data_IF_729691726668
#
_entry.id   IF_729691726668
#
_cell.length_a   1.000
_cell.length_b   1.000
_cell.length_c   1.000
_cell.angle_alpha   90.00
_cell.angle_beta   90.00
_cell.angle_gamma   90.00
#
_symmetry.space_group_name_H-M   'P 1'
#
loop_
_entity.id
_entity.type
_entity.pdbx_description
1 polymer ?
#
# COMPACT_ATOMS: atom_id res chain seq x y z
N UNK A 1 0.80 11.34 7.13
CA UNK A 1 1.91 9.98 6.93
C UNK A 1 1.49 9.42 6.19
N UNK A 2 2.86 8.76 5.51
CA UNK A 2 2.96 8.04 4.89
C UNK A 2 3.22 6.62 5.05
N UNK A 3 2.63 5.50 4.54
CA UNK A 3 3.58 4.38 4.69
C UNK A 3 3.64 3.94 3.33
N UNK A 4 4.80 3.51 3.11
CA UNK A 4 4.42 2.84 1.44
C UNK A 4 6.31 1.90 2.47
N UNK A 5 5.81 0.84 2.24
CA UNK A 5 7.11 -0.40 2.36
C UNK A 5 7.72 0.10 1.11
N UNK A 6 9.08 0.00 1.55
CA UNK A 6 10.68 0.00 0.50
C UNK A 6 10.34 -2.08 0.17
N UNK A 7 10.31 -2.24 -1.16
CA UNK A 7 10.71 -3.51 -1.65
C UNK A 7 12.17 -3.63 -2.65
N UNK A 8 13.11 -3.48 -2.07
CA UNK A 8 14.20 -4.40 -2.76
C UNK A 8 14.14 -5.13 -3.45
N UNK A 9 14.38 -4.98 -4.86
CA UNK A 9 14.51 -5.88 -6.15
C UNK A 9 15.61 -5.61 -6.67
N UNK A 10 16.80 -6.33 -6.41
CA UNK A 10 17.89 -6.14 -7.66
C UNK A 10 17.42 -6.45 -8.82
N UNK A 11 17.52 -5.87 -9.88
CA UNK A 11 17.17 -6.36 -11.25
C UNK A 11 18.47 -6.13 -11.82
N UNK A 12 19.25 -7.34 -12.07
CA UNK A 12 20.02 -6.95 -12.81
C UNK A 12 19.46 -7.12 -14.44
N UNK A 13 19.12 -5.73 -15.60
CA UNK A 13 18.98 -5.52 -16.55
C UNK A 13 19.64 -4.66 -17.28
N UNK A 14 20.25 -5.64 -18.40
CA UNK A 14 21.01 -5.08 -19.44
C UNK A 14 21.12 -4.08 -20.13
N UNK A 15 22.01 -3.06 -20.19
CA UNK A 15 22.42 -1.77 -20.97
C UNK A 15 21.52 -1.78 -22.49
N UNK A 16 20.45 -0.58 -22.25
CA UNK A 16 20.70 0.60 -23.61
C UNK A 16 19.16 0.97 -23.28
N UNK A 17 19.62 2.07 -22.61
CA UNK A 17 18.73 3.34 -22.58
C UNK A 17 19.82 4.80 -22.97
N UNK A 18 19.32 5.20 -24.00
CA UNK A 18 20.30 6.60 -24.31
C UNK A 18 19.64 7.71 -23.89
N UNK A 19 19.59 8.00 -22.77
CA UNK A 19 19.27 8.81 -21.58
C UNK A 19 19.97 10.55 -21.35
N UNK A 20 19.83 11.34 -21.92
CA UNK A 20 20.18 12.23 -22.48
C UNK A 20 21.35 12.82 -20.66
N UNK A 21 22.92 13.35 -21.13
CA UNK A 21 23.64 13.55 -19.52
C UNK A 21 22.79 14.81 -18.67
N UNK A 22 21.92 14.88 -19.35
CA UNK A 22 21.07 16.41 -18.42
C UNK A 22 20.41 15.69 -17.39
N UNK A 23 19.69 14.56 -17.62
CA UNK A 23 18.72 14.21 -16.46
C UNK A 23 19.57 13.64 -15.75
N UNK A 24 20.35 13.00 -15.19
CA UNK A 24 21.20 12.46 -14.03
C UNK A 24 21.67 13.51 -13.28
N UNK A 25 21.84 14.91 -13.83
CA UNK A 25 22.40 15.55 -13.71
C UNK A 25 21.38 16.33 -12.61
N UNK A 26 20.15 16.34 -13.58
CA UNK A 26 18.85 16.79 -12.90
C UNK A 26 18.35 16.15 -11.59
N UNK A 27 18.80 14.83 -11.88
CA UNK A 27 18.22 14.05 -10.52
C UNK A 27 18.90 14.37 -9.31
N UNK A 28 20.74 14.48 -9.40
CA UNK A 28 21.70 14.39 -8.53
C UNK A 28 21.22 16.21 -7.84
N UNK A 29 20.93 16.87 -8.72
CA UNK A 29 20.90 18.07 -7.77
C UNK A 29 19.31 18.35 -7.42
N UNK A 30 18.13 17.90 -7.38
CA UNK A 30 16.95 17.82 -7.30
C UNK A 30 16.65 17.30 -5.71
N UNK A 31 18.07 16.86 -5.12
CA UNK A 31 17.89 15.71 -3.80
C UNK A 31 17.64 16.60 -2.74
N UNK A 32 16.31 15.77 -2.06
CA UNK A 32 16.28 16.45 -0.78
C UNK A 32 15.65 15.47 0.33
N UNK A 33 16.48 16.25 1.77
CA UNK A 33 16.10 15.18 2.88
C UNK A 33 17.18 14.38 3.27
N UNK A 34 17.09 13.84 4.74
CA UNK A 34 18.30 13.20 5.08
C UNK A 34 18.52 11.79 4.13
N UNK A 35 19.65 12.01 3.81
CA UNK A 35 20.25 10.47 3.04
C UNK A 35 20.84 8.89 4.07
N UNK A 36 21.19 9.48 5.33
CA UNK A 36 21.24 8.12 6.32
C UNK A 36 19.92 7.38 6.40
N UNK A 37 20.00 6.37 5.26
CA UNK A 37 19.11 5.18 5.27
C UNK A 37 18.43 5.03 4.76
N UNK A 38 17.48 6.52 3.98
CA UNK A 38 16.70 5.93 2.81
C UNK A 38 16.92 6.65 1.36
N UNK A 39 15.91 5.86 0.88
CA UNK A 39 16.00 6.11 -0.85
C UNK A 39 16.42 7.96 -1.26
N UNK A 40 17.35 8.32 -2.10
CA UNK A 40 16.95 9.83 -2.28
C UNK A 40 16.10 10.20 -2.30
N UNK A 41 15.41 10.96 -2.11
CA UNK A 41 14.25 12.32 -2.41
C UNK A 41 14.90 12.98 -3.06
N UNK A 42 13.84 13.16 -4.55
CA UNK A 42 14.17 13.82 -5.30
C UNK A 42 13.01 15.07 -5.46
N UNK A 43 13.26 16.30 -6.18
CA UNK A 43 12.04 17.31 -6.05
C UNK A 43 11.01 16.42 -7.68
N UNK A 44 9.69 16.11 -7.69
CA UNK A 44 9.20 15.67 -8.54
C UNK A 44 8.89 16.73 -9.79
N UNK A 45 9.00 16.30 -11.05
CA UNK A 45 8.50 17.25 -12.01
C UNK A 45 6.97 16.91 -12.61
N UNK A 46 6.21 17.22 -12.97
CA UNK A 46 4.86 17.68 -13.18
C UNK A 46 5.05 16.19 -14.51
N UNK A 47 6.05 15.20 -15.01
CA UNK A 47 5.97 13.86 -15.80
C UNK A 47 5.34 13.22 -14.56
N UNK A 48 3.39 12.99 -14.63
CA UNK A 48 3.14 11.72 -14.07
C UNK A 48 2.74 10.44 -15.11
N UNK A 49 4.01 10.03 -15.87
CA UNK A 49 3.99 9.00 -16.25
C UNK A 49 4.14 7.55 -15.17
N UNK A 50 4.25 7.65 -14.27
CA UNK A 50 4.02 6.54 -12.95
C UNK A 50 2.61 5.65 -13.83
N UNK A 51 3.20 4.94 -14.06
CA UNK A 51 2.88 3.37 -14.38
C UNK A 51 2.01 3.01 -13.35
N UNK A 52 1.00 3.08 -12.45
CA UNK A 52 0.60 2.72 -11.55
C UNK A 52 -0.12 1.50 -11.40
N UNK A 53 0.61 0.38 -10.40
CA UNK A 53 0.00 -1.25 -10.48
C UNK A 53 -1.12 -1.24 -10.50
N UNK A 54 -2.30 -0.87 -10.49
CA UNK A 54 -3.43 -1.15 -9.72
C UNK A 54 -4.41 -2.05 -10.73
N UNK A 55 -4.95 -2.86 -10.71
CA UNK A 55 -5.71 -3.29 -11.92
C UNK A 55 -6.69 -2.53 -12.72
N UNK A 56 -6.74 -3.30 -13.71
CA UNK A 56 -7.36 -2.70 -14.75
C UNK A 56 -9.53 -3.16 -14.29
N UNK A 57 -10.01 -1.87 -14.59
CA UNK A 57 -11.73 -1.58 -14.02
C UNK A 57 -12.37 -3.21 -14.10
N UNK A 58 -11.97 -3.77 -15.60
CA UNK A 58 -12.55 -5.38 -15.81
C UNK A 58 -12.14 -6.22 -14.72
N UNK A 59 -11.67 -6.24 -14.05
CA UNK A 59 -11.09 -6.96 -13.12
C UNK A 59 -10.48 -6.81 -12.06
N UNK A 60 -11.59 -5.36 -11.54
CA UNK A 60 -11.41 -5.20 -10.18
C UNK A 60 -12.77 -4.23 -9.53
N UNK A 61 -12.85 -4.17 -8.62
CA UNK A 61 -14.24 -3.67 -7.84
C UNK A 61 -15.61 -4.86 -8.84
N UNK A 62 -16.38 -4.78 -7.53
CA UNK A 62 -17.52 -5.50 -8.30
C UNK A 62 -18.63 -4.55 -8.52
N UNK A 63 -19.51 -5.10 -9.60
CA UNK A 63 -20.87 -4.00 -9.13
C UNK A 63 -21.70 -4.14 -7.70
N UNK A 64 -21.13 -2.90 -7.26
CA UNK A 64 -22.29 -2.78 -5.72
C UNK A 64 -23.22 -1.96 -5.85
N UNK A 65 -24.28 -2.17 -6.05
CA UNK A 65 -25.45 -1.43 -6.94
C UNK A 65 -25.99 -0.76 -5.43
N UNK A 66 -25.30 0.11 -4.40
CA UNK A 66 -25.93 0.15 -3.07
C UNK A 66 -24.97 1.50 -2.29
N UNK A 67 -25.30 2.65 -2.86
CA UNK A 67 -24.84 3.78 -2.28
C UNK A 67 -25.18 4.05 -0.65
N UNK A 68 -25.88 2.91 -0.23
CA UNK A 68 -26.51 3.12 1.10
C UNK A 68 -26.71 1.92 1.91
N UNK A 69 -26.17 1.40 2.60
CA UNK A 69 -26.49 -0.20 3.55
C UNK A 69 -26.98 0.37 4.86
N UNK A 70 -28.57 0.18 5.08
CA UNK A 70 -29.18 0.43 6.26
C UNK A 70 -29.51 -1.00 6.38
N UNK A 71 -28.99 -1.61 7.97
CA UNK A 71 -29.32 -3.19 8.69
C UNK A 71 -28.51 -3.91 7.64
N UNK A 72 -27.16 -4.44 8.01
CA UNK A 72 -26.55 -4.98 7.43
C UNK A 72 -27.25 -6.45 7.80
N UNK A 73 -27.24 -7.29 6.38
CA UNK A 73 -27.19 -8.94 6.49
C UNK A 73 -26.08 -9.38 6.33
N UNK A 74 -25.74 -11.08 6.59
CA UNK A 74 -24.87 -12.11 5.90
C UNK A 74 -24.86 -11.94 4.26
N UNK A 75 -23.91 -11.31 4.16
CA UNK A 75 -23.34 -11.81 2.33
C UNK A 75 -23.00 -12.86 2.05
N UNK A 76 -23.40 -13.48 0.68
CA UNK A 76 -22.39 -14.68 0.47
C UNK A 76 -21.05 -14.86 -0.12
N UNK A 77 -20.41 -16.13 0.19
CA UNK A 77 -19.01 -16.38 -0.44
C UNK A 77 -18.60 -15.76 -1.56
N UNK A 78 -17.72 -15.08 -1.56
CA UNK A 78 -17.49 -13.90 -2.76
C UNK A 78 -18.06 -12.56 -3.40
N UNK A 79 -19.07 -12.05 -2.53
CA UNK A 79 -20.26 -10.79 -2.68
C UNK A 79 -19.01 -9.46 -2.54
N UNK A 80 -18.20 -9.38 -1.27
CA UNK A 80 -16.98 -8.37 -1.57
C UNK A 80 -15.40 -9.27 -1.27
N UNK A 81 -15.41 -9.46 -2.65
CA UNK A 81 -14.10 -10.73 -2.54
C UNK A 81 -12.75 -9.82 -2.56
N UNK A 82 -12.96 -8.12 -2.39
CA UNK A 82 -11.66 -7.42 -2.05
C UNK A 82 -11.54 -7.83 -0.34
N UNK A 83 -12.78 -8.07 0.65
CA UNK A 83 -12.51 -7.66 2.13
C UNK A 83 -11.46 -9.04 2.45
N UNK A 84 -10.51 -8.35 3.64
CA UNK A 84 -9.49 -8.47 3.95
C UNK A 84 -10.21 -8.29 5.51
N UNK A 85 -9.45 -9.55 6.83
CA UNK A 85 -9.35 -9.51 7.73
C UNK A 85 -8.24 -9.10 8.26
N UNK A 86 -7.80 -8.01 9.20
CA UNK A 86 -6.37 -8.07 9.49
C UNK A 86 -6.12 -8.37 10.69
N UNK A 87 -5.31 -10.00 11.06
CA UNK A 87 -4.82 -10.83 12.27
C UNK A 87 -3.90 -9.84 12.88
N UNK A 88 -3.73 -9.94 14.01
CA UNK A 88 -2.80 -9.88 15.09
C UNK A 88 -2.04 -10.91 16.25
N UNK A 89 -0.75 -10.79 15.72
CA UNK A 89 -0.45 -11.66 17.31
C UNK A 89 -0.07 -10.22 18.63
N UNK A 90 -0.29 -10.30 19.46
CA UNK A 90 0.26 -9.93 20.66
C UNK A 90 1.58 -10.29 21.25
N UNK A 91 2.78 -9.59 21.68
CA UNK A 91 3.46 -10.71 21.96
C UNK A 91 3.29 -11.16 23.35
N UNK A 92 3.42 -12.57 23.35
CA UNK A 92 3.55 -13.62 24.57
C UNK A 92 1.93 -14.59 23.87
N UNK A 93 1.25 -13.90 23.35
CA UNK A 93 -0.26 -14.79 22.74
C UNK A 93 0.08 -15.64 21.53
N UNK A 94 -0.59 -16.72 21.58
CA UNK A 94 -0.60 -17.61 20.86
C UNK A 94 -1.71 -17.75 19.46
N UNK A 95 -2.98 -17.23 20.59
CA UNK A 95 -3.93 -17.26 19.47
C UNK A 95 -3.76 -15.00 18.65
N UNK A 96 -4.47 -15.51 17.18
CA UNK A 96 -4.45 -14.47 16.34
C UNK A 96 -5.89 -13.70 16.64
N UNK A 97 -6.08 -12.36 16.83
CA UNK A 97 -6.57 -11.81 17.28
C UNK A 97 -7.08 -10.51 16.01
N UNK A 98 -8.75 -10.94 15.58
CA UNK A 98 -9.02 -9.53 14.61
C UNK A 98 -9.68 -8.61 15.00
N UNK A 99 -9.12 -7.40 14.85
CA UNK A 99 -9.35 -6.16 15.09
C UNK A 99 -9.60 -4.88 13.96
N UNK A 100 -9.26 -4.97 12.63
CA UNK A 100 -9.51 -4.27 11.81
C UNK A 100 -9.71 -5.22 10.61
N UNK A 101 -10.23 -4.41 9.43
CA UNK A 101 -10.31 -4.61 7.95
C UNK A 101 -9.75 -3.75 7.00
N UNK A 102 -9.71 -4.37 5.56
CA UNK A 102 -8.87 -3.87 4.67
C UNK A 102 -9.79 -3.92 3.47
N UNK A 103 -9.08 -3.82 2.07
CA UNK A 103 -9.40 -3.80 0.77
C UNK A 103 -8.19 -4.07 0.21
N UNK A 104 -8.58 -5.53 -0.41
CA UNK A 104 -6.82 -5.79 -1.35
C UNK A 104 -7.40 -4.88 -2.82
N UNK A 105 -6.03 -4.39 -3.15
CA UNK A 105 -5.92 -3.66 -4.46
C UNK A 105 -5.36 -3.60 -5.32
N UNK A 106 -4.72 -5.08 -5.33
CA UNK A 106 -3.94 -5.62 -6.67
C UNK A 106 -3.40 -7.10 -5.74
N UNK A 107 -3.08 -8.09 -6.76
CA UNK A 107 -2.55 -9.35 -5.99
C UNK A 107 -1.30 -9.10 -4.70
N UNK A 108 -0.77 -7.85 -4.25
CA UNK A 108 0.09 -7.83 -3.79
C UNK A 108 0.27 -6.93 -1.96
N UNK A 109 -1.39 -5.97 -2.26
CA UNK A 109 -1.35 -4.90 -1.56
C UNK A 109 -2.53 -4.81 -0.72
N UNK A 110 -2.73 -4.21 0.63
CA UNK A 110 -4.18 -4.33 1.30
C UNK A 110 -4.04 -2.94 1.40
N UNK A 111 -5.13 -2.23 1.39
CA UNK A 111 -5.21 -0.35 1.89
C UNK A 111 -5.83 -0.74 3.27
N UNK A 112 -5.48 0.35 4.25
CA UNK A 112 -6.29 0.22 6.09
C UNK A 112 -6.18 1.57 6.12
N UNK A 113 -6.77 1.70 7.24
CA UNK A 113 -5.95 2.80 8.08
C UNK A 113 -5.18 2.54 8.70
N UNK A 114 -4.45 3.78 8.81
CA UNK A 114 -3.13 4.06 9.28
C UNK A 114 -3.28 3.46 10.74
N UNK A 115 -4.06 3.73 11.58
CA UNK A 115 -4.46 3.49 13.04
C UNK A 115 -4.58 1.63 13.52
N UNK A 116 -4.85 1.15 12.34
CA UNK A 116 -4.66 -0.05 12.50
C UNK A 116 -3.34 -0.89 12.51
N UNK A 117 -2.19 -0.25 11.85
CA UNK A 117 -1.17 -0.53 12.06
C UNK A 117 0.01 0.25 13.16
N UNK A 118 -0.61 1.26 13.63
CA UNK A 118 0.31 2.06 14.66
C UNK A 118 0.38 1.00 16.05
N UNK A 119 1.14 1.03 16.73
CA UNK A 119 1.57 0.18 17.68
C UNK A 119 0.71 0.75 19.00
N UNK A 120 -0.16 1.49 18.77
CA UNK A 120 -1.15 2.07 20.53
C UNK A 120 -2.73 1.09 20.57
N UNK A 121 -2.49 -0.02 19.64
CA UNK A 121 -3.66 -1.35 19.83
C UNK A 121 -2.64 -2.61 20.32
N UNK A 122 -1.51 -2.84 19.83
CA UNK A 122 -1.00 -3.86 20.25
C UNK A 122 -0.01 -3.87 22.01
N UNK A 123 -0.76 -2.19 22.93
CA UNK A 123 0.13 -2.42 24.05
C UNK A 123 -1.20 -1.96 25.39
N UNK A 124 -2.28 -1.41 24.94
CA UNK A 124 -3.58 -1.40 25.40
C UNK A 124 -4.45 -2.18 25.12
N UNK A 125 -4.84 -3.46 25.97
CA UNK A 125 -6.49 -3.54 25.88
C UNK A 125 -6.67 -2.98 26.79
N UNK A 126 -8.06 -3.26 26.69
CA UNK A 126 -9.41 -2.45 27.33
C UNK A 126 -9.35 -0.91 26.97
N UNK A 127 -10.76 -0.38 25.80
CA UNK A 127 -11.77 -0.29 25.93
C UNK A 127 -12.62 -0.15 24.65
#
# INVERSE_FOLDING_TARGET
MKVIAAVFLCFLINRTAHGQYSEIQFMRDSRCGPTKNNPPFVCCTQDTDYKTTLPDQSICGGNIAQYHITRGNETVVTEFAWMVLLEYRRHGEQQLGTQCAGSLINSRYVVTAAHCLSNNKAIYGDM
#
